data_IF_597169788778
#
_entry.id   IF_597169788778
#
_cell.length_a   1.000
_cell.length_b   1.000
_cell.length_c   1.000
_cell.angle_alpha   90.00
_cell.angle_beta   90.00
_cell.angle_gamma   90.00
#
_symmetry.space_group_name_H-M   'P 1'
#
loop_
_entity.id
_entity.type
_entity.pdbx_description
1 polymer ?
#
# COMPACT_ATOMS: atom_id res chain seq x y z
N UNK A 1 49.91 22.15 9.95
CA UNK A 1 49.31 21.02 10.54
C UNK A 1 47.62 21.67 10.54
N UNK A 2 47.01 22.98 10.28
CA UNK A 2 45.70 23.45 10.39
C UNK A 2 44.58 22.86 8.91
N UNK A 3 44.92 22.26 7.95
CA UNK A 3 44.33 22.03 6.90
C UNK A 3 43.76 20.69 6.74
N UNK A 4 44.48 19.51 7.07
CA UNK A 4 44.06 17.79 7.32
C UNK A 4 42.93 18.16 8.24
N UNK A 5 42.99 18.63 9.51
CA UNK A 5 41.94 18.19 10.42
C UNK A 5 40.32 18.81 9.68
N UNK A 6 40.50 19.96 9.46
CA UNK A 6 39.20 20.53 8.53
C UNK A 6 38.64 19.77 7.56
N UNK A 7 39.84 18.98 6.54
CA UNK A 7 39.20 18.66 5.29
C UNK A 7 38.69 17.16 6.19
N UNK A 8 38.71 16.73 7.12
CA UNK A 8 38.53 15.53 7.54
C UNK A 8 36.83 15.67 8.32
N UNK A 9 36.83 16.79 8.99
CA UNK A 9 35.70 17.20 8.94
C UNK A 9 34.72 17.50 8.45
N UNK A 10 34.96 18.34 7.17
CA UNK A 10 33.76 18.45 6.18
C UNK A 10 33.94 17.05 5.16
N UNK A 11 34.53 15.88 5.24
CA UNK A 11 34.36 14.79 4.59
C UNK A 11 33.34 13.58 6.00
N UNK A 12 33.23 13.82 7.07
CA UNK A 12 32.86 13.51 7.68
C UNK A 12 31.32 14.01 7.80
N UNK A 13 31.01 15.60 7.48
CA UNK A 13 30.08 16.08 7.56
C UNK A 13 28.94 15.41 5.92
N UNK A 14 30.17 15.26 5.26
CA UNK A 14 29.62 15.17 3.98
C UNK A 14 28.95 13.40 3.72
N UNK A 15 29.59 12.76 4.93
CA UNK A 15 29.50 11.13 5.24
C UNK A 15 28.22 10.88 5.93
N UNK A 16 28.46 11.81 7.27
CA UNK A 16 26.82 11.74 8.33
C UNK A 16 25.73 11.97 7.61
N UNK A 17 25.42 12.87 6.65
CA UNK A 17 24.20 12.77 5.61
C UNK A 17 23.37 11.69 4.82
N UNK A 18 22.94 11.19 5.48
CA UNK A 18 21.96 10.07 4.84
C UNK A 18 21.24 11.22 3.54
N UNK A 19 21.61 11.53 2.59
CA UNK A 19 20.72 11.39 1.31
C UNK A 19 19.90 10.16 1.26
N UNK A 20 19.32 9.69 2.27
CA UNK A 20 18.17 8.85 1.48
C UNK A 20 16.85 9.21 1.52
N UNK A 21 16.86 10.04 0.04
CA UNK A 21 15.95 10.27 -0.46
C UNK A 21 14.17 9.35 -0.35
N UNK A 22 13.54 10.04 0.81
CA UNK A 22 12.72 9.31 1.20
C UNK A 22 11.54 8.80 0.46
N UNK A 23 11.50 7.83 -0.16
CA UNK A 23 10.74 7.35 -1.24
C UNK A 23 9.06 7.64 -1.59
N UNK A 24 8.32 8.35 -2.01
CA UNK A 24 7.45 8.59 -1.90
C UNK A 24 6.31 7.75 -2.57
N UNK A 25 5.07 7.08 -2.00
CA UNK A 25 4.54 5.96 -2.65
C UNK A 25 2.79 6.71 -2.47
N UNK A 26 1.81 5.67 -2.58
CA UNK A 26 0.72 6.47 -3.00
C UNK A 26 -0.27 5.30 -1.86
N UNK A 27 -1.00 6.07 -0.94
CA UNK A 27 -1.98 5.55 -0.14
C UNK A 27 -3.13 5.71 -0.32
N UNK A 28 -4.39 4.09 -0.67
CA UNK A 28 -5.95 4.46 -0.28
C UNK A 28 -6.51 3.69 0.53
N UNK A 29 -7.74 3.58 0.74
CA UNK A 29 -8.58 3.34 1.64
C UNK A 29 -7.71 2.07 2.62
N UNK A 30 -7.85 1.40 3.06
CA UNK A 30 -7.57 -0.34 3.91
C UNK A 30 -8.77 -1.05 3.31
N UNK A 31 -9.52 -0.08 3.93
CA UNK A 31 -11.07 -0.58 4.35
C UNK A 31 -12.01 -0.52 3.05
N UNK A 32 -12.96 -1.00 2.50
CA UNK A 32 -14.20 -0.47 1.38
C UNK A 32 -14.36 1.19 2.37
N UNK A 33 -15.00 1.85 1.15
CA UNK A 33 -15.76 2.98 1.41
C UNK A 33 -17.17 2.91 1.33
N UNK A 34 -18.02 3.32 2.16
CA UNK A 34 -19.38 3.34 2.03
C UNK A 34 -20.05 4.24 1.90
N UNK A 35 -21.31 4.77 0.99
CA UNK A 35 -21.90 5.68 0.19
C UNK A 35 -23.31 4.85 0.34
N UNK A 36 -24.57 6.31 0.55
CA UNK A 36 -25.42 5.93 -0.11
C UNK A 36 -26.23 6.53 -0.85
N UNK A 37 -26.40 5.81 -1.80
CA UNK A 37 -27.28 6.23 -3.60
C UNK A 37 -27.77 7.88 -3.01
N UNK A 38 -26.96 8.66 -4.20
CA UNK A 38 -27.60 10.37 -4.27
C UNK A 38 -26.47 10.87 -3.21
N UNK A 39 -25.88 10.57 -2.17
CA UNK A 39 -24.41 10.84 -1.22
C UNK A 39 -23.69 11.42 -2.29
N UNK A 40 -22.79 12.56 -2.06
CA UNK A 40 -21.09 12.39 -2.56
C UNK A 40 -20.15 11.67 -1.75
N UNK A 41 -19.28 10.93 -2.01
CA UNK A 41 -18.51 10.45 -1.57
C UNK A 41 -16.59 10.72 -2.03
N UNK A 42 -15.60 10.60 -0.88
CA UNK A 42 -14.44 11.05 -1.51
C UNK A 42 -13.93 9.63 -1.06
N UNK A 43 -13.37 9.28 -2.13
CA UNK A 43 -12.26 8.12 -2.55
C UNK A 43 -10.69 8.25 -1.95
N UNK A 44 -10.47 8.14 -0.91
CA UNK A 44 -9.16 8.62 -0.46
C UNK A 44 -7.82 8.12 -1.55
N UNK A 45 -6.83 9.65 -1.86
CA UNK A 45 -5.69 8.62 -2.66
C UNK A 45 -4.51 10.04 -1.82
N UNK A 46 -3.31 9.35 -1.29
CA UNK A 46 -2.52 10.18 -0.44
C UNK A 46 -1.19 10.17 -1.03
N UNK A 47 -0.56 10.98 -1.30
CA UNK A 47 1.51 10.80 -1.48
C UNK A 47 1.82 11.24 -0.42
N UNK A 48 2.56 9.65 0.27
CA UNK A 48 3.74 9.53 1.21
C UNK A 48 5.09 9.45 1.06
N UNK A 49 5.86 10.07 1.53
CA UNK A 49 5.69 11.66 2.24
C UNK A 49 5.20 12.30 1.05
N UNK A 50 4.31 13.71 1.68
CA UNK A 50 3.83 14.70 0.52
C UNK A 50 4.26 15.25 -0.54
N UNK A 51 4.16 14.87 -1.86
CA UNK A 51 4.55 15.98 -2.52
C UNK A 51 3.66 17.14 -3.28
N UNK A 52 4.32 18.20 -4.18
CA UNK A 52 3.19 18.64 -4.56
C UNK A 52 2.81 18.17 -6.46
N UNK A 53 1.74 17.63 -6.50
CA UNK A 53 0.98 17.20 -7.50
C UNK A 53 0.43 18.17 -7.99
N UNK A 54 0.17 19.43 -7.94
CA UNK A 54 -0.66 20.23 -9.05
C UNK A 54 0.43 20.06 -10.47
N UNK A 55 1.50 19.89 -10.70
CA UNK A 55 2.33 19.78 -11.58
C UNK A 55 2.52 18.58 -12.74
N UNK A 56 2.13 17.35 -11.70
CA UNK A 56 1.90 15.81 -11.98
C UNK A 56 0.17 15.47 -11.97
N UNK A 57 0.50 14.34 -13.29
CA UNK A 57 -1.01 13.73 -13.98
C UNK A 57 -1.52 12.73 -12.49
N UNK A 58 -2.41 13.07 -12.48
CA UNK A 58 -3.16 12.15 -11.50
C UNK A 58 -4.96 11.44 -12.70
N UNK A 59 -4.22 9.91 -12.68
CA UNK A 59 -5.16 9.72 -13.17
C UNK A 59 -6.27 8.78 -12.62
N UNK A 60 -7.15 8.58 -12.58
CA UNK A 60 -8.66 7.22 -11.47
C UNK A 60 -9.44 6.64 -12.72
N UNK A 61 -8.95 5.57 -12.36
CA UNK A 61 -9.54 4.55 -13.72
C UNK A 61 -10.68 3.32 -12.33
N UNK A 62 -11.65 2.64 -12.96
CA UNK A 62 -11.72 1.88 -12.62
C UNK A 62 -11.40 0.31 -13.21
N UNK A 63 -11.24 -0.76 -12.58
CA UNK A 63 -10.03 -1.62 -12.31
C UNK A 63 -11.04 -2.44 -13.20
N UNK A 64 -11.98 -3.22 -13.35
CA UNK A 64 -12.69 -3.98 -13.82
C UNK A 64 -13.22 -3.38 -15.30
N UNK A 65 -13.58 -2.62 -15.53
CA UNK A 65 -13.41 -2.02 -17.33
C UNK A 65 -12.41 -2.17 -17.81
N UNK A 66 -12.27 -3.57 -18.43
CA UNK A 66 -11.55 -3.96 -19.67
C UNK A 66 -12.01 -2.41 -20.80
N UNK A 67 -10.76 -2.79 -21.81
CA UNK A 67 -11.01 -1.68 -22.90
C UNK A 67 -11.39 -2.60 -23.49
N UNK A 68 -12.71 -1.96 -24.21
CA UNK A 68 -13.38 -2.87 -25.35
C UNK A 68 -12.13 -3.43 -26.21
N UNK A 69 -12.45 -4.74 -26.76
CA UNK A 69 -11.55 -5.52 -27.95
C UNK A 69 -11.77 -4.85 -28.96
N UNK A 70 -13.24 -4.75 -29.36
CA UNK A 70 -13.48 -4.00 -30.50
C UNK A 70 -12.76 -2.96 -30.78
N UNK A 71 -13.01 -1.74 -30.05
CA UNK A 71 -12.87 -0.65 -29.94
C UNK A 71 -11.06 -0.55 -29.55
N UNK A 72 -10.03 -0.72 -30.04
CA UNK A 72 -8.38 -0.50 -29.84
C UNK A 72 -8.24 0.56 -29.63
N UNK A 73 -8.85 1.67 -30.48
CA UNK A 73 -8.49 3.13 -30.46
C UNK A 73 -9.48 3.67 -28.85
N UNK A 74 -10.31 3.23 -28.03
CA UNK A 74 -10.99 3.57 -26.89
C UNK A 74 -9.94 3.24 -26.29
N UNK A 75 -8.95 3.54 -25.91
CA UNK A 75 -8.29 3.22 -24.66
C UNK A 75 -9.07 3.22 -23.05
N UNK A 76 -8.68 2.76 -22.07
CA UNK A 76 -9.12 2.62 -20.76
C UNK A 76 -9.80 3.99 -20.48
N UNK A 77 -11.39 3.86 -20.73
CA UNK A 77 -11.70 4.86 -19.86
C UNK A 77 -11.64 5.50 -18.76
N UNK A 78 -11.43 6.64 -18.76
CA UNK A 78 -11.23 7.13 -16.71
C UNK A 78 -12.69 7.59 -16.22
N UNK A 79 -12.19 7.30 -15.32
CA UNK A 79 -13.04 7.96 -14.28
C UNK A 79 -12.59 9.72 -14.10
N UNK A 80 -11.72 9.64 -13.63
CA UNK A 80 -11.22 11.26 -13.69
C UNK A 80 -9.83 11.35 -14.47
N UNK A 81 -9.79 12.37 -15.22
CA UNK A 81 -7.85 12.38 -15.62
C UNK A 81 -7.68 14.08 -14.74
N UNK A 82 -6.58 14.21 -14.30
CA UNK A 82 -5.72 15.73 -13.95
C UNK A 82 -4.79 15.79 -14.73
N UNK A 83 -4.07 16.31 -15.57
CA UNK A 83 -3.38 17.26 -15.81
C UNK A 83 -3.22 18.43 -16.71
N UNK A 84 -1.58 19.23 -16.47
CA UNK A 84 -1.18 20.65 -16.82
C UNK A 84 -2.21 21.18 -16.16
N UNK A 85 -2.55 21.38 -14.84
CA UNK A 85 -3.63 21.66 -14.63
C UNK A 85 -4.95 21.87 -14.52
N UNK A 86 -5.60 21.05 -15.79
CA UNK A 86 -6.88 21.30 -15.93
C UNK A 86 -7.30 19.86 -15.61
N UNK A 87 -8.36 19.27 -15.68
CA UNK A 87 -9.28 18.24 -16.17
C UNK A 87 -9.20 17.92 -17.32
N UNK A 88 -8.90 16.71 -17.97
CA UNK A 88 -9.04 16.17 -19.37
C UNK A 88 -10.52 15.26 -19.20
N UNK A 89 -11.60 16.13 -20.02
CA UNK A 89 -12.97 15.68 -20.19
C UNK A 89 -13.17 14.52 -21.52
N UNK A 90 -12.20 14.86 -22.50
CA UNK A 90 -12.52 13.56 -23.66
C UNK A 90 -11.95 12.05 -23.20
N UNK A 91 -11.46 11.79 -22.25
CA UNK A 91 -10.86 10.64 -21.90
C UNK A 91 -11.35 9.97 -20.81
N UNK A 92 -12.62 10.72 -20.72
CA UNK A 92 -13.26 9.92 -19.06
C UNK A 92 -14.83 9.34 -19.39
N UNK A 93 -15.03 8.47 -19.10
CA UNK A 93 -16.42 7.90 -18.80
C UNK A 93 -17.40 8.70 -18.84
N UNK A 94 -18.32 8.75 -19.39
CA UNK A 94 -19.64 9.36 -20.06
C UNK A 94 -20.43 10.16 -18.55
N UNK A 95 -20.64 8.58 -17.60
CA UNK A 95 -21.35 8.75 -16.42
C UNK A 95 -20.94 9.39 -15.78
N UNK A 96 -19.42 9.78 -15.54
CA UNK A 96 -18.73 10.55 -14.72
C UNK A 96 -18.66 12.30 -14.87
N UNK A 97 -18.47 12.22 -16.19
CA UNK A 97 -18.64 13.78 -16.53
C UNK A 97 -19.16 14.49 -15.97
N UNK A 98 -18.76 15.65 -15.42
CA UNK A 98 -19.59 17.17 -14.13
C UNK A 98 -20.08 15.58 -12.88
N UNK A 99 -19.41 14.89 -12.41
CA UNK A 99 -19.69 14.17 -11.33
C UNK A 99 -18.45 14.09 -10.44
N UNK A 100 -17.50 14.58 -11.21
CA UNK A 100 -15.78 13.99 -10.13
C UNK A 100 -15.04 14.88 -10.53
N UNK A 101 -14.37 15.20 -9.01
CA UNK A 101 -13.28 16.46 -9.13
C UNK A 101 -12.57 15.83 -8.24
N UNK A 102 -10.73 16.34 -8.03
CA UNK A 102 -10.16 16.43 -7.20
C UNK A 102 -10.29 17.97 -6.58
N UNK A 103 -9.44 17.94 -5.11
CA UNK A 103 -9.09 19.41 -4.18
C UNK A 103 -7.76 19.69 -4.90
N UNK A 104 -8.13 20.75 -5.72
CA UNK A 104 -7.23 21.57 -6.54
C UNK A 104 -5.81 22.13 -5.23
N UNK A 105 -6.68 22.54 -3.94
CA UNK A 105 -6.12 23.47 -3.33
C UNK A 105 -4.86 21.99 -2.33
N UNK A 106 -5.54 20.71 -1.96
CA UNK A 106 -4.88 20.10 -1.58
C UNK A 106 -3.77 19.07 -2.39
N UNK A 107 -3.52 19.56 -3.77
CA UNK A 107 -3.44 18.66 -4.36
C UNK A 107 -1.39 19.47 -4.02
N UNK A 108 -1.52 19.94 -3.64
CA UNK A 108 0.17 20.88 -2.98
C UNK A 108 0.67 20.04 -1.80
N UNK A 109 -0.15 19.58 -0.85
CA UNK A 109 -0.45 18.40 -0.09
C UNK A 109 -0.13 17.25 -0.70
N UNK A 110 0.19 16.70 -1.54
CA UNK A 110 -0.04 15.09 -1.63
C UNK A 110 -1.45 14.69 -1.71
N UNK A 111 -2.31 15.44 -1.36
CA UNK A 111 -3.30 14.58 -1.75
C UNK A 111 -4.26 14.66 -2.80
N UNK A 112 -4.02 13.36 -3.38
CA UNK A 112 -4.87 13.17 -4.81
C UNK A 112 -6.57 12.88 -4.98
N UNK A 113 -7.24 12.89 -3.68
CA UNK A 113 -8.62 11.98 -3.35
C UNK A 113 -8.89 12.71 -4.60
N UNK A 114 -10.05 11.78 -4.51
CA UNK A 114 -11.42 12.19 -5.56
C UNK A 114 -12.51 12.27 -5.00
N UNK A 115 -13.43 13.42 -5.23
CA UNK A 115 -14.85 13.40 -5.39
C UNK A 115 -16.01 12.52 -6.01
N UNK A 116 -16.39 11.83 -5.98
CA UNK A 116 -17.97 11.10 -6.55
C UNK A 116 -19.08 11.94 -6.24
N UNK A 117 -19.52 12.83 -7.00
CA UNK A 117 -20.98 13.40 -6.64
C UNK A 117 -22.10 12.35 -7.01
N UNK A 118 -23.53 12.63 -6.42
CA UNK A 118 -24.19 11.82 -6.02
C UNK A 118 -24.32 10.52 -6.68
N UNK A 119 -23.74 9.31 -5.87
CA UNK A 119 -23.33 8.22 -6.11
C UNK A 119 -24.42 7.50 -6.72
N UNK A 120 -24.34 6.65 -7.59
CA UNK A 120 -25.59 5.49 -7.93
C UNK A 120 -25.06 4.07 -7.27
N UNK A 121 -26.02 3.23 -7.63
CA UNK A 121 -25.89 1.41 -7.53
C UNK A 121 -24.32 1.43 -8.45
N UNK A 122 -24.77 1.45 -9.66
CA UNK A 122 -23.76 1.09 -10.61
C UNK A 122 -22.04 1.77 -10.67
N UNK A 123 -21.86 2.90 -9.53
CA UNK A 123 -20.82 3.45 -9.52
C UNK A 123 -19.90 2.74 -8.16
N UNK A 124 -20.34 1.36 -7.70
CA UNK A 124 -20.25 -0.02 -7.35
C UNK A 124 -19.00 -0.31 -7.91
N UNK A 125 -17.72 -0.94 -7.07
CA UNK A 125 -16.58 -1.27 -7.44
C UNK A 125 -15.41 -1.24 -6.86
N UNK A 126 -14.09 -1.53 -7.99
CA UNK A 126 -12.90 -1.01 -7.34
C UNK A 126 -12.18 -0.08 -8.42
N UNK A 127 -11.60 1.08 -7.45
CA UNK A 127 -11.33 2.30 -8.52
C UNK A 127 -9.82 1.78 -8.03
N UNK A 128 -8.73 2.74 -8.97
CA UNK A 128 -7.35 2.91 -8.79
C UNK A 128 -7.43 4.52 -9.11
N UNK A 129 -6.44 4.57 -8.53
CA UNK A 129 -5.32 6.22 -8.20
C UNK A 129 -4.12 5.75 -9.13
N UNK A 130 -3.91 6.07 -9.60
CA UNK A 130 -2.52 6.43 -10.33
C UNK A 130 -1.06 7.39 -10.60
N UNK A 131 -0.49 7.99 -9.76
CA UNK A 131 0.48 9.01 -10.26
C UNK A 131 1.32 8.97 -11.03
N UNK A 132 1.28 9.09 -12.41
CA UNK A 132 3.22 8.43 -13.06
C UNK A 132 3.90 8.98 -13.00
N UNK A 133 3.81 10.21 -12.16
CA UNK A 133 5.73 10.72 -12.16
C UNK A 133 6.10 10.05 -11.00
N UNK A 134 5.21 9.51 -9.88
CA UNK A 134 6.34 8.21 -8.76
C UNK A 134 7.02 7.60 -9.04
N UNK A 135 7.19 7.18 -10.47
CA UNK A 135 7.92 5.54 -10.77
C UNK A 135 9.12 5.91 -10.59
N UNK A 136 9.70 5.09 -10.10
CA UNK A 136 11.12 4.61 -9.43
C UNK A 136 10.75 3.45 -8.75
N UNK A 137 12.26 2.52 -8.81
CA UNK A 137 12.18 0.91 -8.68
C UNK A 137 11.68 0.67 -7.42
N UNK A 138 11.00 1.42 -6.32
CA UNK A 138 10.51 1.16 -5.15
C UNK A 138 9.53 2.11 -4.73
N UNK A 139 8.73 2.88 -5.62
CA UNK A 139 7.43 3.49 -5.23
C UNK A 139 6.60 2.97 -5.72
N UNK A 140 5.34 2.99 -5.16
CA UNK A 140 3.87 2.14 -5.10
C UNK A 140 3.60 3.77 -5.78
N UNK A 141 3.24 3.69 -6.88
CA UNK A 141 2.71 5.05 -7.75
C UNK A 141 1.22 5.18 -7.86
N UNK A 142 0.47 4.29 -7.28
CA UNK A 142 -0.56 3.67 -7.47
C UNK A 142 -1.70 2.83 -6.62
N UNK A 143 -2.50 3.70 -5.87
CA UNK A 143 -3.22 2.68 -5.07
C UNK A 143 -4.57 2.30 -5.38
N UNK A 144 -5.58 1.06 -4.80
CA UNK A 144 -7.15 1.14 -4.85
C UNK A 144 -7.51 1.26 -3.79
N UNK A 145 -8.94 1.59 -4.39
CA UNK A 145 -10.12 1.66 -3.26
C UNK A 145 -11.72 0.91 -3.88
N UNK A 146 -12.13 0.62 -2.40
CA UNK A 146 -12.96 -0.36 -3.13
C UNK A 146 -14.06 0.64 -2.62
N UNK A 147 -15.52 0.94 -3.45
CA UNK A 147 -16.98 1.84 -3.27
C UNK A 147 -17.82 0.92 -3.04
N UNK A 148 -18.53 1.40 -2.20
CA UNK A 148 -19.74 0.44 -1.61
C UNK A 148 -20.82 1.29 -1.54
N UNK A 149 -22.14 1.16 -2.54
CA UNK A 149 -22.87 2.04 -2.66
C UNK A 149 -24.05 1.13 -2.14
N UNK A 150 -25.33 1.58 -1.28
CA UNK A 150 -26.26 0.86 -0.87
C UNK A 150 -27.51 2.13 -0.92
N UNK A 151 -28.93 1.15 -1.23
CA UNK A 151 -30.14 2.00 -1.51
C UNK A 151 -31.09 1.32 -0.43
N UNK A 152 -31.51 2.35 0.52
CA UNK A 152 -32.26 1.96 1.96
C UNK A 152 -33.54 1.70 1.08
N UNK A 153 -34.01 1.83 -0.30
CA UNK A 153 -35.18 1.87 -0.60
C UNK A 153 -35.63 0.47 -1.49
N UNK A 154 -34.25 -0.54 -1.84
CA UNK A 154 -34.30 -1.49 -1.98
C UNK A 154 -35.14 -2.68 -1.60
N UNK A 155 -35.73 -2.67 0.15
CA UNK A 155 -36.18 -3.01 1.02
C UNK A 155 -37.52 -2.97 0.91
N UNK A 156 -38.63 -3.07 -0.09
CA UNK A 156 -39.57 -2.92 -0.39
C UNK A 156 -40.87 -4.13 -1.36
N UNK A 157 -40.20 -4.95 -1.55
CA UNK A 157 -41.07 -5.94 -1.76
C UNK A 157 -41.60 -7.04 -0.83
N UNK A 158 -42.85 -6.17 -0.54
CA UNK A 158 -43.27 -7.38 0.40
C UNK A 158 -43.78 -8.93 0.07
N UNK A 159 -42.82 -9.53 0.05
CA UNK A 159 -43.30 -11.28 -0.17
C UNK A 159 -43.86 -11.52 1.46
N UNK A 160 -44.88 -10.92 1.67
CA UNK A 160 -45.80 -12.27 2.82
C UNK A 160 -45.14 -13.25 2.10
N UNK A 161 -44.11 -13.90 3.28
CA UNK A 161 -44.54 -15.53 3.97
C UNK A 161 -45.41 -15.73 4.53
N UNK A 162 -46.36 -16.52 3.65
CA UNK A 162 -46.84 -17.47 4.05
C UNK A 162 -45.86 -18.40 5.04
N UNK A 163 -46.70 -18.57 6.24
CA UNK A 163 -46.07 -19.31 6.90
C UNK A 163 -46.38 -20.57 6.46
N UNK A 164 -45.76 -21.50 5.55
CA UNK A 164 -46.23 -23.04 5.36
C UNK A 164 -45.16 -23.93 5.56
N UNK A 165 -45.54 -24.50 6.91
CA UNK A 165 -44.98 -25.23 7.93
C UNK A 165 -45.04 -26.72 6.98
N UNK A 166 -44.02 -26.93 5.77
CA UNK A 166 -43.46 -28.59 5.96
C UNK A 166 -42.46 -28.52 5.33
N UNK A 167 -40.96 -28.00 5.54
CA UNK A 167 -39.72 -28.21 5.03
C UNK A 167 -39.03 -28.74 6.16
N UNK A 168 -39.05 -29.82 6.83
CA UNK A 168 -38.22 -30.86 7.44
C UNK A 168 -36.52 -29.94 7.03
N UNK A 169 -35.65 -29.51 8.03
CA UNK A 169 -34.13 -29.33 7.38
C UNK A 169 -33.71 -30.96 7.07
N UNK A 170 -32.86 -30.94 5.71
CA UNK A 170 -32.64 -32.17 5.50
C UNK A 170 -31.09 -32.44 6.72
N UNK A 171 -31.11 -32.61 7.87
CA UNK A 171 -29.51 -32.56 8.28
C UNK A 171 -28.50 -32.89 7.47
N UNK A 172 -27.82 -31.78 7.09
CA UNK A 172 -26.54 -32.32 6.54
C UNK A 172 -25.34 -32.21 7.72
N UNK A 173 -25.10 -34.08 7.73
CA UNK A 173 -23.99 -35.05 8.59
C UNK A 173 -22.79 -33.86 8.34
N UNK A 174 -22.51 -33.18 9.40
CA UNK A 174 -21.11 -32.32 9.38
C UNK A 174 -19.98 -33.41 9.86
N UNK A 175 -19.42 -34.16 9.38
CA UNK A 175 -18.20 -35.50 9.05
C UNK A 175 -17.25 -34.20 9.26
N UNK A 176 -16.97 -34.13 10.65
CA UNK A 176 -15.65 -33.61 11.00
C UNK A 176 -15.26 -34.78 11.21
N UNK A 177 -14.00 -35.23 10.33
CA UNK A 177 -13.28 -35.93 9.88
C UNK A 177 -11.97 -35.69 11.38
N UNK A 178 -11.83 -36.57 12.46
CA UNK A 178 -11.15 -36.45 13.74
C UNK A 178 -9.91 -36.80 12.90
N UNK A 179 -8.94 -35.69 11.64
CA UNK A 179 -7.90 -36.19 12.01
C UNK A 179 -7.25 -35.50 12.98
N UNK A 180 -7.18 -36.33 13.99
CA UNK A 180 -5.87 -37.37 14.73
C UNK A 180 -4.65 -36.73 15.04
N UNK A 181 -4.77 -35.32 15.80
CA UNK A 181 -4.05 -34.76 16.39
C UNK A 181 -2.79 -35.85 16.87
N UNK A 182 -1.79 -36.24 16.33
CA UNK A 182 -0.64 -36.36 16.77
C UNK A 182 -0.02 -35.47 17.56
N UNK A 183 0.41 -35.13 18.85
CA UNK A 183 0.77 -34.25 19.58
C UNK A 183 2.49 -34.25 19.54
N UNK A 184 2.95 -33.24 18.47
CA UNK A 184 3.89 -33.21 17.98
C UNK A 184 5.13 -32.81 19.21
N UNK A 185 4.98 -32.75 19.73
CA UNK A 185 5.71 -32.63 21.02
C UNK A 185 6.97 -32.76 20.30
N UNK A 186 7.35 -32.09 19.67
CA UNK A 186 8.92 -31.89 19.33
C UNK A 186 10.01 -31.43 20.49
N UNK A 187 10.32 -32.41 21.41
CA UNK A 187 10.27 -32.23 22.33
C UNK A 187 11.46 -31.51 22.25
N UNK A 188 11.91 -30.51 23.02
CA UNK A 188 13.18 -28.88 22.81
C UNK A 188 14.54 -30.30 22.85
N UNK A 189 14.66 -31.12 23.38
CA UNK A 189 15.59 -31.74 23.61
C UNK A 189 16.25 -32.94 22.12
N UNK A 190 15.23 -33.16 20.86
CA UNK A 190 15.39 -33.41 19.89
C UNK A 190 15.29 -32.29 18.84
N UNK A 191 15.12 -31.32 19.33
CA UNK A 191 15.67 -29.86 18.12
C UNK A 191 17.44 -29.47 18.40
N UNK A 192 17.50 -29.89 19.78
CA UNK A 192 18.49 -29.50 20.69
C UNK A 192 20.01 -30.31 19.51
N UNK A 193 19.11 -31.71 19.77
CA UNK A 193 20.19 -33.15 19.36
C UNK A 193 20.19 -33.00 17.78
N UNK A 194 19.41 -32.45 17.31
CA UNK A 194 19.35 -32.28 15.60
C UNK A 194 20.45 -30.94 15.61
N UNK A 195 20.24 -29.81 16.10
CA UNK A 195 21.03 -28.46 15.95
C UNK A 195 22.60 -28.94 16.40
N UNK A 196 22.93 -29.63 16.84
CA UNK A 196 23.96 -29.94 17.71
C UNK A 196 25.01 -31.34 16.50
N UNK A 197 24.49 -32.27 15.84
CA UNK A 197 24.34 -33.00 14.80
C UNK A 197 24.43 -31.84 13.68
N UNK A 198 23.91 -30.56 13.45
CA UNK A 198 23.91 -30.01 12.31
C UNK A 198 25.31 -29.50 12.61
N UNK A 199 25.97 -28.73 13.69
CA UNK A 199 26.69 -27.95 14.12
C UNK A 199 28.00 -28.83 13.80
N UNK A 200 27.82 -30.58 14.28
CA UNK A 200 29.08 -30.79 14.15
C UNK A 200 29.45 -31.31 12.37
N UNK A 201 28.56 -31.04 11.38
CA UNK A 201 28.66 -31.23 9.95
C UNK A 201 29.25 -30.12 9.62
N UNK A 202 28.88 -29.06 9.92
CA UNK A 202 29.56 -27.44 9.78
C UNK A 202 30.62 -27.03 9.62
N UNK A 203 31.24 -27.13 10.77
CA UNK A 203 32.55 -26.84 11.93
C UNK A 203 33.72 -28.59 11.54
N UNK A 204 34.21 -28.73 10.80
CA UNK A 204 35.25 -29.60 10.78
C UNK A 204 36.45 -28.86 11.40
N UNK A 205 36.66 -30.02 12.47
CA UNK A 205 37.85 -29.83 13.31
C UNK A 205 39.35 -29.66 12.25
N UNK A 206 39.66 -28.44 12.53
CA UNK A 206 40.82 -27.69 12.21
C UNK A 206 42.07 -28.55 13.58
N UNK A 207 42.67 -29.04 13.11
CA UNK A 207 44.05 -29.92 13.74
C UNK A 207 44.95 -30.15 13.19
N UNK A 208 46.12 -29.10 13.27
CA UNK A 208 47.59 -29.44 13.60
C UNK A 208 48.43 -29.81 12.45
N UNK A 209 49.36 -29.38 12.23
CA UNK A 209 50.31 -29.87 11.89
C UNK A 209 50.72 -30.97 10.86
N UNK A 210 52.24 -30.47 9.41
CA UNK A 210 53.11 -29.66 9.13
C UNK A 210 54.07 -29.69 7.92
N UNK A 211 55.11 -29.67 7.43
CA UNK A 211 55.06 -28.53 6.27
C UNK A 211 55.68 -29.52 5.06
N UNK A 212 55.93 -28.83 3.86
CA UNK A 212 56.79 -29.52 2.92
C UNK A 212 57.03 -28.21 1.92
N UNK A 213 57.95 -27.73 1.95
CA UNK A 213 58.97 -26.89 0.58
C UNK A 213 58.47 -26.99 -1.12
N UNK A 214 58.29 -26.23 -1.85
CA UNK A 214 59.13 -24.95 -2.04
C UNK A 214 58.58 -23.82 -3.31
N UNK A 215 58.84 -22.72 -3.41
CA UNK A 215 59.28 -22.02 -4.68
C UNK A 215 57.89 -21.20 -5.81
N UNK A 216 57.31 -20.45 -6.03
CA UNK A 216 58.53 -18.78 -5.72
C UNK A 216 57.07 -17.87 -5.89
N UNK A 217 57.84 -16.63 -5.37
CA UNK A 217 57.37 -15.26 -5.60
C UNK A 217 55.94 -14.46 -5.39
N UNK A 218 56.16 -14.27 -4.24
CA UNK A 218 55.43 -12.85 -3.38
C UNK A 218 54.83 -11.42 -4.37
N UNK A 219 54.44 -10.14 -3.73
CA UNK A 219 53.61 -10.16 -3.05
C UNK A 219 52.39 -9.07 -2.92
N UNK A 220 51.11 -9.57 -1.77
CA UNK A 220 50.62 -8.26 -1.24
C UNK A 220 49.55 -7.76 -1.95
N UNK A 221 48.08 -7.51 -1.79
CA UNK A 221 47.27 -7.72 -0.36
C UNK A 221 47.40 -6.45 0.16
N UNK A 222 46.01 -6.13 -0.11
CA UNK A 222 45.68 -4.69 1.51
C UNK A 222 44.82 -6.02 2.46
N UNK A 223 44.98 -5.44 3.58
CA UNK A 223 43.73 -6.05 4.53
C UNK A 223 42.83 -5.42 4.87
N UNK A 224 41.96 -6.08 4.91
CA UNK A 224 40.38 -5.89 5.80
C UNK A 224 40.74 -5.38 7.40
N UNK A 225 39.82 -5.05 7.81
CA UNK A 225 38.93 -5.60 9.84
C UNK A 225 37.97 -4.75 10.21
N UNK A 226 36.95 -5.41 10.30
CA UNK A 226 35.56 -5.02 11.16
C UNK A 226 35.13 -4.16 11.31
N UNK A 227 33.73 -4.19 11.25
CA UNK A 227 32.65 -3.37 11.57
C UNK A 227 31.81 -4.44 13.20
N UNK A 228 31.58 -3.71 14.14
CA UNK A 228 30.24 -3.91 14.86
C UNK A 228 29.39 -3.66 14.67
N UNK A 229 28.02 -4.38 15.09
CA UNK A 229 26.67 -4.58 14.90
C UNK A 229 26.08 -3.66 15.52
N UNK A 230 24.90 -2.38 15.04
CA UNK A 230 24.02 -1.92 16.08
C UNK A 230 22.32 -2.30 15.87
N UNK A 231 21.55 -2.89 16.62
CA UNK A 231 20.22 -3.10 16.98
C UNK A 231 19.67 -2.27 15.86
N UNK A 232 18.69 -2.86 14.99
CA UNK A 232 17.71 -2.28 14.41
C UNK A 232 16.42 -1.95 14.72
N UNK A 233 15.95 -1.20 15.24
CA UNK A 233 14.51 -0.92 15.86
C UNK A 233 13.73 -0.69 14.45
N UNK A 234 12.88 -1.16 14.13
CA UNK A 234 11.92 -1.06 13.29
C UNK A 234 10.81 0.01 13.28
N UNK A 235 10.68 1.16 12.91
CA UNK A 235 9.24 1.81 13.03
C UNK A 235 7.96 1.24 12.51
N UNK A 236 7.19 0.40 13.54
CA UNK A 236 5.72 0.46 13.67
C UNK A 236 5.10 1.70 13.16
N UNK A 237 4.86 1.73 11.84
CA UNK A 237 3.42 2.31 11.82
C UNK A 237 2.10 1.40 11.94
N UNK A 238 1.63 1.63 12.74
CA UNK A 238 0.57 0.56 12.78
C UNK A 238 -0.53 0.64 11.83
N UNK A 239 -1.67 0.12 11.62
CA UNK A 239 -2.73 0.54 10.49
C UNK A 239 -3.68 1.64 10.94
N UNK A 240 -3.76 1.35 12.69
CA UNK A 240 -4.72 2.77 13.20
C UNK A 240 -3.82 4.18 13.27
N UNK A 241 -2.79 4.23 13.07
CA UNK A 241 -2.46 5.52 12.76
C UNK A 241 -2.27 5.89 11.49
N UNK A 242 -2.78 5.09 9.99
CA UNK A 242 -2.94 5.51 9.20
C UNK A 242 -4.08 5.86 8.67
N UNK A 243 -5.04 5.45 9.34
CA UNK A 243 -6.51 5.99 9.87
C UNK A 243 -6.88 6.99 10.58
N UNK A 244 -5.78 7.50 11.37
CA UNK A 244 -5.87 8.42 12.09
C UNK A 244 -5.35 9.45 11.41
N UNK A 245 -4.51 9.75 10.65
CA UNK A 245 -3.83 10.42 9.44
C UNK A 245 -5.12 10.85 8.73
N UNK A 246 -5.66 9.86 7.88
CA UNK A 246 -6.97 10.16 7.01
C UNK A 246 -7.71 10.86 7.99
N UNK A 247 -8.37 10.36 8.23
CA UNK A 247 -9.34 10.75 9.29
C UNK A 247 -9.38 12.42 10.26
N UNK A 248 -7.64 12.75 10.12
CA UNK A 248 -7.64 14.02 10.98
C UNK A 248 -7.53 15.11 9.30
N UNK A 249 -7.01 14.61 8.58
CA UNK A 249 -7.08 15.65 6.97
C UNK A 249 -8.74 15.72 6.56
N UNK A 250 -10.08 14.62 7.15
CA UNK A 250 -10.82 14.67 6.99
C UNK A 250 -11.74 15.48 7.71
N UNK A 251 -10.98 16.37 8.82
CA UNK A 251 -11.97 16.68 10.35
C UNK A 251 -11.83 18.23 10.05
N UNK A 252 -10.53 18.37 9.25
CA UNK A 252 -9.97 19.77 9.21
C UNK A 252 -10.75 20.26 7.65
N UNK A 253 -12.15 21.00 7.98
CA UNK A 253 -12.70 21.64 6.72
C UNK A 253 -14.52 21.54 6.88
N UNK A 254 -15.52 21.65 8.12
CA UNK A 254 -16.21 22.56 8.18
C UNK A 254 -16.20 24.03 6.96
N UNK A 255 -16.83 23.75 6.07
CA UNK A 255 -16.58 24.98 5.40
C UNK A 255 -17.53 26.49 5.91
N UNK A 256 -16.93 27.34 6.00
CA UNK A 256 -17.44 28.02 7.58
C UNK A 256 -18.89 28.95 6.73
N UNK A 257 -20.16 28.16 6.02
CA UNK A 257 -20.94 28.70 5.18
C UNK A 257 -21.77 27.33 5.90
N UNK A 258 -21.57 26.12 6.64
CA UNK A 258 -21.99 25.36 7.81
C UNK A 258 -23.22 26.12 8.83
N UNK A 259 -22.62 27.20 9.36
CA UNK A 259 -23.02 27.86 10.39
C UNK A 259 -23.75 29.00 10.02
N UNK A 260 -24.58 29.33 8.91
CA UNK A 260 -25.30 30.48 8.93
C UNK A 260 -26.91 30.02 8.39
N UNK A 261 -26.74 28.94 9.15
CA UNK A 261 -28.61 28.16 8.29
C UNK A 261 -28.98 27.56 9.47
N UNK A 262 -28.96 29.06 10.57
CA UNK A 262 -30.30 28.54 11.91
C UNK A 262 -31.01 29.84 12.25
#
# INVERSE_FOLDING_TARGET
MSGHVSFCVWIFVACLSPLVRAQAHVLGASQPVFAREGDDVILPCLCVPPKDLRQSTVEWSRTELKPDPLDRLKRVRFVHVYTEQHEDLDMKIPEFINRTQLFPEQLGAGNASLQIQRVRLSDNGTYKCLIPSLRTKLSLKEAFVTLIVYSPEAVTTKEDIKEDTDLKPKVLDDQWHERSFLPRTISLVGFVVICVLIGKLVCPRKNIYKPSKNSDESPSQSPTTSEPQVRVTAPITSPDEVQLIILKNSTADTPRWALQAG
#
